data_IF_991153620129
#
_entry.id   IF_991153620129
#
_cell.length_a   1.000
_cell.length_b   1.000
_cell.length_c   1.000
_cell.angle_alpha   90.00
_cell.angle_beta   90.00
_cell.angle_gamma   90.00
#
_symmetry.space_group_name_H-M   'P 1'
#
loop_
_entity.id
_entity.type
_entity.pdbx_description
1 polymer ?
#
# COMPACT_ATOMS: atom_id res chain seq x y z
N UNK A 1 -12.66 -15.47 -5.84
CA UNK A 1 -11.28 -14.58 -6.72
C UNK A 1 -10.54 -14.01 -6.86
N UNK A 2 -9.09 -14.47 -7.34
CA UNK A 2 -8.14 -13.50 -7.45
C UNK A 2 -7.66 -11.91 -7.65
N UNK A 3 -7.76 -11.36 -6.40
CA UNK A 3 -8.09 -9.76 -7.11
C UNK A 3 -6.63 -9.37 -8.03
N UNK A 4 -6.92 -8.31 -9.58
CA UNK A 4 -6.29 -8.31 -10.29
C UNK A 4 -4.92 -6.96 -9.65
N UNK A 5 -4.25 -6.84 -10.33
CA UNK A 5 -3.25 -6.16 -9.67
C UNK A 5 -3.44 -4.34 -9.56
N UNK A 6 -4.84 -3.73 -9.95
CA UNK A 6 -5.30 -2.95 -9.83
C UNK A 6 -6.20 -2.89 -8.70
N UNK A 7 -7.07 -3.94 -8.05
CA UNK A 7 -7.17 -3.92 -7.17
C UNK A 7 -6.49 -4.22 -5.85
N UNK A 8 -5.18 -4.38 -6.20
CA UNK A 8 -3.75 -4.42 -4.82
C UNK A 8 -3.71 -3.23 -4.58
N UNK A 9 -4.24 -1.97 -5.32
CA UNK A 9 -3.34 -0.67 -4.90
C UNK A 9 -5.32 0.22 -4.29
N UNK A 10 -4.60 -0.03 -2.88
CA UNK A 10 -5.60 1.07 -1.67
C UNK A 10 -6.54 1.94 -2.06
N UNK A 11 -7.44 2.48 -1.53
CA UNK A 11 -7.90 3.98 -2.38
C UNK A 11 -7.25 5.07 -1.92
N UNK A 12 -6.07 4.50 -0.52
CA UNK A 12 -5.23 5.69 -0.01
C UNK A 12 -3.73 5.72 -0.99
N UNK A 13 -3.67 5.13 -1.77
CA UNK A 13 -2.61 4.87 -2.40
C UNK A 13 -1.59 4.30 -2.17
N UNK A 14 -1.95 2.79 -1.33
CA UNK A 14 -0.90 1.90 -0.80
C UNK A 14 -1.30 1.02 -1.96
N UNK A 15 0.16 0.19 -2.38
CA UNK A 15 0.41 -1.26 -2.91
C UNK A 15 -0.21 -2.25 -1.39
N UNK A 16 -0.91 -2.83 -1.67
CA UNK A 16 -1.67 -3.82 -1.10
C UNK A 16 -0.32 -4.94 -0.72
N UNK A 17 0.40 -5.26 -1.97
CA UNK A 17 1.54 -5.95 -2.11
C UNK A 17 2.94 -6.29 -1.12
N UNK A 18 3.13 -4.85 -0.60
CA UNK A 18 4.25 -4.32 -0.04
C UNK A 18 3.55 -4.80 1.24
N UNK A 19 2.41 -5.04 1.75
CA UNK A 19 2.23 -5.38 3.13
C UNK A 19 2.67 -6.26 3.59
N UNK A 20 3.03 -6.59 4.63
CA UNK A 20 3.67 -8.10 5.30
C UNK A 20 2.19 -8.90 5.80
N UNK A 21 1.26 -8.26 6.04
CA UNK A 21 -0.25 -9.37 6.35
C UNK A 21 -0.65 -9.94 4.81
N UNK A 22 -0.23 -8.83 3.24
CA UNK A 22 -0.74 -9.72 2.40
C UNK A 22 0.32 -10.76 1.73
N UNK A 23 1.94 -10.41 2.37
CA UNK A 23 2.54 -11.82 1.87
C UNK A 23 2.62 -12.76 3.03
N UNK A 24 1.52 -13.14 4.07
CA UNK A 24 1.84 -14.48 4.74
C UNK A 24 1.00 -15.75 4.24
N UNK A 25 1.65 -16.80 4.56
CA UNK A 25 1.46 -17.93 3.99
C UNK A 25 0.65 -18.18 5.10
N UNK A 26 -0.31 -17.83 5.93
CA UNK A 26 -1.49 -18.38 6.44
C UNK A 26 -2.44 -17.35 6.42
N UNK A 27 -3.79 -17.18 6.38
CA UNK A 27 -4.59 -16.22 5.91
C UNK A 27 -4.29 -15.31 5.41
N UNK A 28 -3.78 -14.46 4.23
CA UNK A 28 -3.01 -13.52 3.26
C UNK A 28 -4.49 -12.81 3.60
N UNK A 29 -3.73 -11.78 3.89
CA UNK A 29 -4.69 -10.48 3.54
C UNK A 29 -5.04 -10.11 2.14
N UNK A 30 -6.54 -10.23 1.45
CA UNK A 30 -6.39 -10.11 0.23
C UNK A 30 -6.57 -9.12 0.03
N UNK A 31 -5.71 -7.88 0.34
CA UNK A 31 -5.81 -6.02 -0.04
C UNK A 31 -6.96 -5.41 0.26
N UNK A 32 -7.20 -4.57 0.41
CA UNK A 32 -8.05 -3.54 0.73
C UNK A 32 -9.66 -3.44 0.27
N UNK A 33 -9.25 -3.72 -1.27
CA UNK A 33 -10.48 -3.85 -1.67
C UNK A 33 -11.15 -5.35 -1.96
N UNK A 34 -10.30 -6.50 -1.37
CA UNK A 34 -10.41 -7.93 -1.28
C UNK A 34 -11.82 -8.51 -0.26
N UNK A 35 -11.64 -9.21 -0.58
CA UNK A 35 -13.38 -10.18 0.75
C UNK A 35 -13.07 -9.69 2.31
N UNK A 36 -13.91 -9.15 2.55
CA UNK A 36 -13.89 -8.69 3.85
C UNK A 36 -13.87 -9.82 4.92
N UNK A 37 -14.27 -10.86 4.57
CA UNK A 37 -14.45 -12.14 5.76
C UNK A 37 -13.24 -12.42 5.92
N UNK A 38 -12.41 -12.04 5.11
CA UNK A 38 -10.48 -13.01 5.11
C UNK A 38 -9.83 -11.78 5.96
N UNK A 39 -10.79 -10.28 6.32
CA UNK A 39 -9.72 -9.18 6.97
C UNK A 39 -10.12 -9.01 8.85
N UNK A 40 -9.01 -9.01 8.75
CA UNK A 40 -8.77 -8.27 10.80
C UNK A 40 -9.57 -7.21 11.14
N UNK A 41 -10.20 -7.33 12.03
CA UNK A 41 -10.89 -6.37 12.48
C UNK A 41 -10.36 -4.45 12.42
N UNK A 42 -9.31 -4.78 12.71
CA UNK A 42 -7.96 -3.63 11.74
C UNK A 42 -8.26 -2.56 10.47
N UNK A 43 -8.38 -3.95 9.84
CA UNK A 43 -8.66 -3.56 8.19
C UNK A 43 -9.95 -2.91 8.15
N UNK A 44 -11.08 -3.99 8.51
CA UNK A 44 -12.57 -3.56 8.61
C UNK A 44 -13.01 -2.25 8.80
N UNK A 45 -12.14 -1.86 10.18
CA UNK A 45 -12.26 -0.81 10.71
C UNK A 45 -11.21 0.75 10.41
N UNK A 46 -11.00 0.25 9.12
CA UNK A 46 -10.24 1.57 8.35
C UNK A 46 -10.93 3.11 8.04
N UNK A 47 -10.75 3.80 9.22
CA UNK A 47 -11.30 5.04 8.48
C UNK A 47 -11.50 5.33 7.11
N UNK A 48 -10.43 5.17 6.72
CA UNK A 48 -9.95 6.29 5.04
C UNK A 48 -11.15 4.98 4.08
N UNK A 49 -10.92 3.73 4.44
CA UNK A 49 -11.74 2.78 3.67
C UNK A 49 -13.17 3.37 3.80
N UNK A 50 -13.47 3.40 4.84
CA UNK A 50 -14.94 3.45 5.32
C UNK A 50 -15.78 5.02 4.67
N UNK A 51 -14.00 5.87 4.76
CA UNK A 51 -14.99 7.05 4.08
C UNK A 51 -15.16 6.99 2.25
N UNK A 52 -14.21 6.53 1.78
CA UNK A 52 -14.09 5.96 0.78
C UNK A 52 -15.71 5.71 0.29
N UNK A 53 -15.90 4.61 0.77
CA UNK A 53 -17.13 3.67 1.04
C UNK A 53 -18.37 4.52 0.77
N UNK A 54 -18.45 5.10 1.97
CA UNK A 54 -19.52 6.35 2.03
C UNK A 54 -19.45 7.30 0.90
N UNK A 55 -18.49 7.55 1.00
CA UNK A 55 -18.88 9.32 -0.48
C UNK A 55 -19.32 8.34 -1.84
N UNK A 56 -18.98 7.35 -2.20
CA UNK A 56 -19.48 6.27 -3.51
C UNK A 56 -18.91 7.00 -4.58
N UNK A 57 -18.70 6.36 -5.63
CA UNK A 57 -18.71 6.97 -7.35
C UNK A 57 -16.95 7.56 -7.11
N UNK A 58 -15.57 7.59 -6.17
CA UNK A 58 -14.49 7.86 -6.18
C UNK A 58 -13.89 6.56 -6.03
N UNK A 59 -12.89 6.39 -6.79
CA UNK A 59 -11.81 5.09 -6.86
C UNK A 59 -10.87 5.32 -5.98
N UNK A 60 -9.89 6.60 -6.16
CA UNK A 60 -9.03 7.01 -4.81
C UNK A 60 -9.42 8.58 -4.24
N UNK A 61 -8.42 8.51 -2.64
CA UNK A 61 -8.73 9.84 -2.68
C UNK A 61 -8.63 10.94 -2.67
N UNK A 62 -7.83 11.00 -3.69
CA UNK A 62 -6.99 11.97 -5.00
C UNK A 62 -8.03 12.37 -5.78
N UNK A 63 -9.02 11.63 -5.90
CA UNK A 63 -10.84 12.48 -6.44
C UNK A 63 -11.60 13.07 -5.69
N UNK A 64 -10.87 12.60 -4.32
CA UNK A 64 -11.93 14.13 -3.22
C UNK A 64 -11.94 15.37 -3.52
N UNK A 65 -12.81 16.26 -3.42
CA UNK A 65 -12.64 17.56 -3.26
C UNK A 65 -12.17 18.04 -1.50
N UNK A 66 -11.86 17.73 -0.93
CA UNK A 66 -11.37 17.60 0.09
C UNK A 66 -9.77 16.87 0.11
N UNK A 67 -9.42 16.52 -0.90
CA UNK A 67 -8.12 15.95 -0.57
C UNK A 67 -6.76 17.15 -0.86
N UNK A 68 -5.65 16.64 -0.27
CA UNK A 68 -5.38 16.08 0.90
C UNK A 68 -6.01 16.15 2.73
N UNK A 69 -7.08 15.02 2.26
CA UNK A 69 -7.83 15.79 4.20
C UNK A 69 -6.82 15.18 5.18
N UNK A 70 -7.33 15.28 6.63
CA UNK A 70 -6.66 15.33 7.63
C UNK A 70 -6.31 13.63 7.93
N UNK A 71 -7.52 13.10 7.47
CA UNK A 71 -7.02 11.24 7.07
C UNK A 71 -6.10 11.11 6.58
N UNK A 72 -5.76 11.29 5.16
CA UNK A 72 -4.63 10.93 4.47
C UNK A 72 -3.06 11.60 4.99
N UNK A 73 -3.64 12.57 5.25
CA UNK A 73 -2.36 13.55 5.91
C UNK A 73 -1.37 12.90 7.48
N UNK A 74 -2.53 12.15 7.84
CA UNK A 74 -2.16 11.43 9.30
C UNK A 74 -1.83 9.77 8.81
N UNK A 75 -2.19 9.21 7.96
CA UNK A 75 -1.29 8.00 7.03
C UNK A 75 -0.40 8.44 6.84
N UNK A 76 -0.27 9.44 5.85
CA UNK A 76 1.25 9.51 4.99
C UNK A 76 2.28 10.26 6.16
N UNK A 77 1.79 10.92 7.25
CA UNK A 77 3.24 10.72 7.71
C UNK A 77 3.52 10.02 8.34
N UNK A 78 2.67 8.84 8.47
CA UNK A 78 3.32 7.89 9.89
C UNK A 78 3.92 7.05 8.81
N UNK A 79 3.24 6.77 7.18
CA UNK A 79 4.02 5.67 6.73
C UNK A 79 5.75 6.24 5.97
N UNK A 80 5.76 7.50 5.63
CA UNK A 80 7.08 8.34 6.28
C UNK A 80 7.65 8.20 6.99
N UNK A 81 7.45 8.23 8.15
CA UNK A 81 8.21 7.86 9.23
C UNK A 81 8.65 6.80 9.77
N UNK A 82 7.64 5.67 9.44
CA UNK A 82 7.80 3.89 9.88
C UNK A 82 8.39 3.87 8.48
N UNK A 83 8.39 3.49 7.52
CA UNK A 83 8.31 3.33 6.11
C UNK A 83 8.99 3.75 4.70
N UNK A 84 9.52 5.20 4.77
CA UNK A 84 9.71 6.09 4.20
C UNK A 84 8.51 5.83 2.98
N UNK A 85 7.50 5.35 2.78
CA UNK A 85 6.66 5.93 1.85
C UNK A 85 5.51 7.18 1.60
N UNK A 86 5.37 7.43 1.07
CA UNK A 86 4.29 8.66 0.93
C UNK A 86 2.81 8.41 0.43
N UNK A 87 2.05 8.36 1.04
CA UNK A 87 0.90 8.00 0.31
C UNK A 87 0.07 9.27 -0.21
N UNK A 88 0.47 9.93 -0.31
CA UNK A 88 0.25 11.82 -0.92
C UNK A 88 0.98 11.58 -2.09
N UNK A 89 2.68 10.85 -1.99
CA UNK A 89 3.19 11.01 -2.85
C UNK A 89 2.34 10.19 -4.28
N UNK A 90 2.19 9.05 -3.33
CA UNK A 90 1.45 8.03 -4.40
C UNK A 90 0.44 8.20 -5.12
N UNK A 91 -0.72 8.75 -4.87
CA UNK A 91 -1.69 9.30 -5.00
C UNK A 91 -1.83 10.25 -5.76
N UNK A 92 -1.15 11.52 -5.80
CA UNK A 92 -0.51 12.59 -6.72
C UNK A 92 -0.10 11.82 -8.12
N UNK A 93 0.87 10.43 -7.71
CA UNK A 93 1.51 10.20 -9.32
C UNK A 93 0.38 9.35 -9.79
N UNK A 94 -0.93 8.58 -9.22
CA UNK A 94 -1.56 8.13 -9.42
C UNK A 94 -2.47 8.67 -10.21
N UNK A 95 -2.74 10.04 -9.76
CA UNK A 95 -4.01 11.31 -10.32
C UNK A 95 -3.01 11.70 -11.95
N UNK A 96 -1.58 11.88 -11.64
CA UNK A 96 -0.84 12.86 -12.83
C UNK A 96 -0.37 12.15 -13.76
N UNK A 97 -0.38 10.81 -13.59
CA UNK A 97 0.38 9.69 -14.34
C UNK A 97 -0.57 8.68 -15.13
N UNK A 98 -1.84 8.40 -13.89
CA UNK A 98 -2.64 6.88 -14.24
C UNK A 98 -1.67 5.89 -13.70
N UNK A 99 -2.85 4.64 -13.28
CA UNK A 99 -2.44 3.82 -12.15
C UNK A 99 -2.36 2.83 -13.16
N UNK A 100 -1.93 2.57 -14.02
CA UNK A 100 -1.33 1.71 -14.71
C UNK A 100 0.18 1.82 -14.52
N UNK A 101 0.67 2.78 -15.10
CA UNK A 101 2.11 3.42 -14.83
C UNK A 101 2.60 3.23 -13.59
N UNK A 102 1.65 4.05 -12.43
CA UNK A 102 2.05 3.28 -10.97
C UNK A 102 2.30 2.14 -10.60
N UNK A 103 1.42 1.05 -11.35
CA UNK A 103 1.65 -0.49 -10.84
C UNK A 103 3.13 -0.61 -11.52
N UNK A 104 3.39 -0.42 -12.35
CA UNK A 104 4.61 -0.54 -13.72
C UNK A 104 5.86 -0.20 -12.35
N UNK A 105 5.85 0.64 -12.44
CA UNK A 105 6.61 1.37 -11.47
C UNK A 105 7.18 0.76 -9.87
N UNK A 106 5.95 0.63 -9.59
CA UNK A 106 5.95 -0.22 -8.37
C UNK A 106 6.65 -1.93 -8.37
N UNK A 107 6.27 -2.29 -9.36
CA UNK A 107 7.13 -3.57 -9.62
C UNK A 107 8.58 -3.87 -9.91
N UNK A 108 9.14 -2.26 -10.37
CA UNK A 108 10.64 -2.28 -10.88
C UNK A 108 11.10 -1.78 -9.41
N UNK A 109 10.17 -1.26 -8.46
CA UNK A 109 11.07 -0.37 -7.76
C UNK A 109 11.15 -1.13 -6.27
N UNK A 110 10.15 -2.33 -6.17
CA UNK A 110 9.96 -2.87 -5.04
C UNK A 110 10.34 -4.75 -5.20
N UNK A 111 11.89 -4.66 -6.22
CA UNK A 111 12.19 -5.76 -6.33
C UNK A 111 13.29 -6.57 -5.35
N UNK A 112 13.43 -7.21 -4.91
CA UNK A 112 14.83 -8.15 -4.29
C UNK A 112 15.51 -8.27 -5.11
N UNK A 113 16.76 -7.05 -5.33
CA UNK A 113 17.83 -7.68 -6.48
C UNK A 113 18.63 -9.19 -5.93
N UNK A 114 18.16 -9.77 -5.12
CA UNK A 114 18.52 -11.20 -4.44
C UNK A 114 17.90 -12.27 -5.20
N UNK A 115 17.24 -12.25 -5.38
CA UNK A 115 15.81 -13.51 -5.85
C UNK A 115 14.01 -12.75 -6.73
N UNK A 116 14.61 -11.63 -7.19
CA UNK A 116 13.53 -11.13 -8.21
C UNK A 116 12.24 -11.19 -7.07
N UNK A 117 11.94 -11.27 -6.26
CA UNK A 117 10.55 -11.71 -5.59
C UNK A 117 10.32 -10.12 -4.81
N UNK A 118 9.01 -9.97 -4.87
CA UNK A 118 8.53 -8.58 -4.54
C UNK A 118 9.22 -7.95 -2.61
N UNK A 119 9.50 -6.84 -2.74
CA UNK A 119 9.75 -6.67 -1.36
C UNK A 119 8.74 -6.29 -0.28
N UNK A 120 8.85 -6.12 0.69
CA UNK A 120 7.65 -5.96 2.00
C UNK A 120 8.29 -4.56 2.56
N UNK A 121 7.52 -4.21 2.65
CA UNK A 121 8.08 -2.09 2.85
C UNK A 121 8.28 -2.19 4.58
N UNK A 122 7.33 -3.81 5.24
CA UNK A 122 7.90 -3.74 6.96
C UNK A 122 9.06 -4.45 7.63
N UNK A 123 9.94 -5.12 6.81
CA UNK A 123 11.11 -6.01 6.73
C UNK A 123 12.27 -4.97 6.17
N UNK A 124 13.36 -5.50 6.74
CA UNK A 124 14.61 -5.06 6.32
C UNK A 124 15.43 -5.53 5.80
N UNK A 125 14.96 -7.22 5.52
CA UNK A 125 15.01 -8.20 4.45
C UNK A 125 14.05 -8.87 4.42
N UNK A 126 14.77 -9.57 2.53
CA UNK A 126 13.75 -10.01 1.96
C UNK A 126 12.70 -11.40 2.59
N UNK A 127 11.49 -11.28 2.47
CA UNK A 127 10.69 -12.33 3.38
C UNK A 127 11.36 -13.70 2.36
N UNK A 128 11.68 -13.69 1.24
CA UNK A 128 12.00 -14.92 0.54
C UNK A 128 13.44 -15.59 0.67
N UNK A 129 14.50 -14.45 0.52
CA UNK A 129 16.18 -15.15 0.48
C UNK A 129 17.24 -14.41 1.51
N UNK A 130 16.44 -13.57 2.48
CA UNK A 130 16.86 -13.02 3.55
C UNK A 130 18.02 -12.21 3.58
N UNK A 131 17.81 -11.40 1.83
CA UNK A 131 19.00 -10.17 1.53
C UNK A 131 18.59 -9.04 2.32
N UNK A 132 19.31 -8.25 2.89
CA UNK A 132 19.11 -6.95 3.43
C UNK A 132 18.62 -6.04 2.25
N UNK A 133 17.71 -5.47 1.94
CA UNK A 133 17.25 -4.75 0.96
C UNK A 133 16.65 -2.95 1.32
N UNK A 134 17.07 -3.28 2.85
CA UNK A 134 17.07 -1.10 3.68
C UNK A 134 17.49 -1.20 4.55
N UNK A 135 19.01 -0.56 4.13
CA UNK A 135 19.82 0.07 5.17
C UNK A 135 18.92 0.38 6.09
N UNK A 136 19.26 0.77 7.73
CA UNK A 136 18.51 1.35 8.30
C UNK A 136 19.77 2.41 8.30
N UNK A 137 19.82 3.96 8.37
CA UNK A 137 20.75 4.65 8.80
C UNK A 137 21.03 5.10 10.30
N UNK A 138 21.08 3.81 10.86
CA UNK A 138 21.45 3.95 12.54
C UNK A 138 22.57 5.10 12.94
N UNK A 139 21.85 6.25 12.62
CA UNK A 139 22.78 7.41 13.66
C UNK A 139 21.75 7.75 14.16
N UNK A 140 21.45 8.38 15.28
CA UNK A 140 20.67 8.99 16.60
C UNK A 140 20.51 10.16 16.46
#
# INVERSE_FOLDING_TARGET
MNLTRHELIAPCGLDCRLCQRYNRNKKPYPGCRGDDHLKLSSCLNCKIKNCLVAKQEIQFCSECNEYPCKLVKALDKRYRKSYGISAIDNLNHIQEFGLDRFIEEQKKNWVCMGCGETLCMHQKECMHCGRVWRISNINK
#
